data_IF_343755974184
#
_entry.id   IF_343755974184
#
_cell.length_a   1.000
_cell.length_b   1.000
_cell.length_c   1.000
_cell.angle_alpha   90.00
_cell.angle_beta   90.00
_cell.angle_gamma   90.00
#
_symmetry.space_group_name_H-M   'P 1'
#
loop_
_entity.id
_entity.type
_entity.pdbx_description
1 polymer ?
#
# COMPACT_ATOMS: atom_id res chain seq x y z
N UNK A 1 -28.79 -13.25 3.52
CA UNK A 1 -30.12 -12.97 2.25
C UNK A 1 -29.90 -12.01 1.30
N UNK A 2 -29.04 -12.69 0.00
CA UNK A 2 -29.07 -11.26 -1.14
C UNK A 2 -30.84 -10.79 -1.46
N UNK A 3 -31.32 -11.43 -1.53
CA UNK A 3 -32.87 -10.28 -1.81
C UNK A 3 -33.11 -9.81 -0.86
N UNK A 4 -33.07 -9.88 0.57
CA UNK A 4 -33.37 -8.71 1.62
C UNK A 4 -32.46 -7.73 1.14
N UNK A 5 -30.81 -7.87 1.13
CA UNK A 5 -29.83 -6.63 0.26
C UNK A 5 -30.17 -5.69 -0.70
N UNK A 6 -30.78 -6.81 -1.71
CA UNK A 6 -31.34 -5.86 -2.86
C UNK A 6 -32.51 -5.10 -2.90
N UNK A 7 -33.41 -5.04 -2.19
CA UNK A 7 -34.38 -4.25 -1.74
C UNK A 7 -33.94 -2.74 -1.91
N UNK A 8 -32.50 -2.53 -1.69
CA UNK A 8 -32.45 -1.21 -2.16
C UNK A 8 -32.71 -0.18 -3.25
N UNK A 9 -33.44 -1.44 -4.44
CA UNK A 9 -33.59 -1.23 -5.83
C UNK A 9 -35.17 -0.63 -5.46
N UNK A 10 -35.90 -1.04 -4.63
CA UNK A 10 -37.39 -0.66 -4.86
C UNK A 10 -37.77 0.45 -3.54
N UNK A 11 -36.44 0.19 -2.59
CA UNK A 11 -36.87 1.34 -1.52
C UNK A 11 -35.43 1.76 -1.06
N UNK A 12 -35.48 3.02 -0.92
CA UNK A 12 -34.29 4.13 -0.42
C UNK A 12 -33.99 3.42 1.04
N UNK A 13 -32.78 3.66 0.76
CA UNK A 13 -32.35 3.39 2.16
C UNK A 13 -31.66 4.59 2.92
N UNK A 14 -31.60 4.41 4.47
CA UNK A 14 -30.95 5.43 5.14
C UNK A 14 -29.56 5.47 5.39
N UNK A 15 -28.59 6.32 5.63
CA UNK A 15 -27.30 6.08 5.41
C UNK A 15 -26.64 4.78 7.14
N UNK A 16 -27.23 4.81 7.87
CA UNK A 16 -26.91 3.95 8.86
C UNK A 16 -27.51 2.21 8.33
N UNK A 17 -28.43 2.34 7.70
CA UNK A 17 -28.62 1.10 6.95
C UNK A 17 -27.39 0.45 5.76
N UNK A 18 -27.03 1.70 5.38
CA UNK A 18 -25.82 1.21 4.41
C UNK A 18 -24.72 1.25 4.92
N UNK A 19 -24.25 2.00 6.13
CA UNK A 19 -23.32 1.29 7.18
C UNK A 19 -23.18 -0.15 8.24
N UNK A 20 -24.81 -0.49 8.17
CA UNK A 20 -24.74 -1.89 8.76
C UNK A 20 -25.04 -2.85 7.75
N UNK A 21 -24.89 -2.93 6.41
CA UNK A 21 -24.98 -3.62 5.28
C UNK A 21 -24.35 -3.81 4.20
N UNK A 22 -23.31 -2.64 4.32
CA UNK A 22 -22.59 -2.73 3.09
C UNK A 22 -21.22 -2.27 3.52
N UNK A 23 -19.93 -2.75 3.52
CA UNK A 23 -18.67 -2.84 3.67
C UNK A 23 -18.57 -1.45 2.68
N UNK A 24 -18.69 0.14 3.84
CA UNK A 24 -18.31 1.01 2.82
C UNK A 24 -17.20 1.32 2.27
N UNK A 25 -15.86 1.07 3.09
CA UNK A 25 -14.25 1.00 2.75
C UNK A 25 -14.06 0.53 1.59
N UNK A 26 -14.20 -0.82 1.47
CA UNK A 26 -14.13 -1.76 0.40
C UNK A 26 -15.23 -1.29 -0.83
N UNK A 27 -16.05 -0.66 -0.89
CA UNK A 27 -16.45 -0.35 -1.93
C UNK A 27 -16.37 1.21 -2.56
N UNK A 28 -16.24 1.95 -1.75
CA UNK A 28 -15.19 3.14 -2.21
C UNK A 28 -13.51 2.75 -2.55
N UNK A 29 -12.93 1.76 -2.16
CA UNK A 29 -11.72 1.42 -2.67
C UNK A 29 -12.20 0.57 -4.26
N UNK A 30 -12.88 -0.48 -4.44
CA UNK A 30 -13.61 -0.80 -5.31
C UNK A 30 -13.55 -0.12 -6.43
N UNK A 31 -14.87 0.71 -6.01
CA UNK A 31 -15.17 1.92 -7.23
C UNK A 31 -14.41 3.13 -7.19
N UNK A 32 -13.43 3.34 -6.72
CA UNK A 32 -11.95 3.88 -7.13
C UNK A 32 -11.27 3.10 -8.33
N UNK A 33 -10.82 1.95 -7.90
CA UNK A 33 -10.10 1.17 -9.13
C UNK A 33 -11.19 1.22 -9.99
N UNK A 34 -12.51 0.62 -9.81
CA UNK A 34 -13.35 0.20 -11.43
C UNK A 34 -13.37 1.87 -12.18
N UNK A 35 -13.08 3.44 -11.64
CA UNK A 35 -12.87 3.93 -12.15
C UNK A 35 -11.34 4.30 -12.84
N UNK A 36 -10.42 3.95 -12.36
CA UNK A 36 -9.05 3.45 -12.56
C UNK A 36 -9.00 2.92 -13.58
N UNK A 37 -9.33 1.81 -14.08
CA UNK A 37 -9.15 1.24 -15.28
C UNK A 37 -10.30 0.98 -16.45
N UNK A 38 -11.42 2.02 -16.12
CA UNK A 38 -12.08 2.09 -17.17
C UNK A 38 -13.02 0.57 -16.98
N UNK A 39 -13.13 -0.14 -15.84
CA UNK A 39 -14.34 -0.48 -16.15
C UNK A 39 -15.62 -0.69 -16.27
N UNK A 40 -16.21 0.02 -17.27
CA UNK A 40 -17.53 0.39 -16.87
C UNK A 40 -18.67 -0.60 -18.25
N UNK A 41 -18.15 -1.76 -18.51
CA UNK A 41 -19.28 -3.15 -18.89
C UNK A 41 -19.88 -4.03 -17.69
N UNK A 42 -19.50 -2.54 -16.54
CA UNK A 42 -20.35 -3.73 -15.30
C UNK A 42 -21.69 -3.15 -15.04
N UNK A 43 -21.94 -1.77 -16.10
CA UNK A 43 -23.34 -1.10 -15.73
C UNK A 43 -24.26 -2.36 -16.05
N UNK A 44 -24.48 -3.36 -17.00
CA UNK A 44 -25.95 -3.85 -17.56
C UNK A 44 -26.12 -5.09 -16.63
N UNK A 45 -25.96 -4.94 -14.84
CA UNK A 45 -26.22 -5.91 -14.29
C UNK A 45 -24.90 -7.23 -14.32
N UNK A 46 -23.85 -7.10 -14.92
CA UNK A 46 -22.92 -8.23 -15.06
C UNK A 46 -21.44 -7.69 -14.42
N UNK A 47 -20.36 -8.67 -14.76
CA UNK A 47 -19.14 -8.75 -14.40
C UNK A 47 -18.87 -7.90 -12.67
N UNK A 48 -20.04 -8.43 -11.94
CA UNK A 48 -19.65 -8.14 -10.59
C UNK A 48 -20.18 -9.40 -9.99
N UNK A 49 -20.02 -9.52 -8.54
CA UNK A 49 -20.72 -10.44 -7.86
C UNK A 49 -20.57 -9.72 -6.24
N UNK A 50 -21.69 -10.37 -5.34
CA UNK A 50 -22.00 -9.89 -4.26
C UNK A 50 -21.49 -10.81 -3.46
N UNK A 51 -20.57 -10.47 -1.80
CA UNK A 51 -20.21 -11.25 -1.41
C UNK A 51 -20.55 -10.79 0.26
N UNK A 52 -21.07 -11.97 0.84
CA UNK A 52 -21.55 -11.24 2.55
C UNK A 52 -20.44 -12.06 3.09
N UNK A 53 -19.54 -11.10 3.73
CA UNK A 53 -18.92 -11.32 4.88
C UNK A 53 -19.76 -12.17 5.94
N UNK A 54 -19.27 -13.25 6.15
CA UNK A 54 -20.21 -14.09 7.88
C UNK A 54 -19.67 -13.46 8.95
N UNK A 55 -18.23 -12.90 9.27
CA UNK A 55 -17.87 -12.26 10.33
C UNK A 55 -18.86 -11.09 10.17
N UNK A 56 -18.55 -9.97 9.69
CA UNK A 56 -18.75 -8.58 9.88
C UNK A 56 -20.46 -8.83 9.54
N UNK A 57 -21.09 -9.50 8.79
CA UNK A 57 -22.38 -9.66 8.16
C UNK A 57 -22.56 -8.58 7.13
N UNK A 58 -21.30 -8.05 6.31
CA UNK A 58 -21.73 -6.83 5.34
C UNK A 58 -21.64 -7.46 4.39
N UNK A 59 -22.06 -6.88 3.38
CA UNK A 59 -21.59 -7.28 1.85
C UNK A 59 -21.01 -6.03 1.29
N UNK A 60 -20.35 -6.70 0.18
CA UNK A 60 -19.45 -6.17 -0.80
C UNK A 60 -19.12 -6.64 -2.25
N UNK A 61 -19.05 -5.91 -3.33
CA UNK A 61 -18.74 -5.62 -4.95
C UNK A 61 -17.39 -6.34 -5.00
N UNK A 62 -17.82 -7.17 -5.40
CA UNK A 62 -16.40 -8.31 -5.96
C UNK A 62 -16.53 -7.70 -7.79
N UNK A 63 -15.45 -7.29 -8.58
CA UNK A 63 -15.38 -7.33 -9.67
C UNK A 63 -15.32 -8.74 -10.15
N UNK A 64 -15.36 -9.03 -11.13
CA UNK A 64 -15.39 -10.22 -12.29
C UNK A 64 -15.33 -9.49 -14.16
N UNK A 65 -14.41 -10.37 -14.79
CA UNK A 65 -14.71 -9.45 -16.38
C UNK A 65 -14.23 -8.64 -16.95
N UNK A 66 -12.90 -8.56 -16.33
CA UNK A 66 -11.85 -6.91 -16.78
C UNK A 66 -11.52 -7.26 -18.00
N UNK A 67 -11.37 -7.71 -18.76
CA UNK A 67 -10.73 -7.70 -20.25
C UNK A 67 -10.72 -6.35 -20.87
N UNK A 68 -12.33 -6.24 -21.00
CA UNK A 68 -12.72 -5.13 -20.80
C UNK A 68 -12.67 -3.57 -20.36
N UNK A 69 -11.34 -3.56 -20.17
CA UNK A 69 -11.05 -1.97 -18.83
C UNK A 69 -9.68 -1.84 -19.67
N UNK A 70 -9.36 -0.35 -19.04
CA UNK A 70 -8.07 0.16 -19.43
C UNK A 70 -8.49 1.73 -20.51
N UNK A 71 -7.97 0.59 -21.95
CA UNK A 71 -7.69 1.44 -22.99
C UNK A 71 -8.91 1.34 -24.05
N UNK A 72 -9.56 0.11 -23.79
CA UNK A 72 -10.93 0.12 -24.59
C UNK A 72 -11.93 1.18 -24.06
N UNK A 73 -12.96 1.22 -25.15
CA UNK A 73 -13.38 2.48 -25.66
C UNK A 73 -15.19 2.10 -25.52
N UNK A 74 -15.37 0.89 -24.85
CA UNK A 74 -16.70 1.07 -24.17
C UNK A 74 -17.32 1.98 -23.09
N UNK A 75 -18.42 2.93 -23.71
CA UNK A 75 -18.79 3.73 -22.53
C UNK A 75 -20.36 3.50 -21.96
N UNK A 76 -20.48 2.38 -22.14
CA UNK A 76 -21.94 1.75 -21.45
C UNK A 76 -22.02 1.93 -20.33
N UNK A 77 -23.00 2.31 -19.58
CA UNK A 77 -23.62 2.94 -18.32
C UNK A 77 -22.60 3.81 -17.60
N UNK A 78 -22.14 4.77 -18.47
CA UNK A 78 -20.86 5.90 -17.69
C UNK A 78 -20.14 5.53 -16.46
N UNK A 79 -19.52 4.55 -16.22
CA UNK A 79 -18.94 4.10 -15.11
C UNK A 79 -19.91 4.11 -13.62
N UNK A 80 -21.33 3.86 -13.74
CA UNK A 80 -21.88 3.88 -12.61
C UNK A 80 -22.26 2.70 -11.85
N UNK A 81 -21.82 1.38 -12.32
CA UNK A 81 -21.68 0.54 -11.59
C UNK A 81 -22.95 -0.01 -10.74
N UNK A 82 -23.12 -1.12 -10.06
CA UNK A 82 -24.40 -1.52 -9.36
C UNK A 82 -25.03 -0.55 -8.56
N UNK A 83 -23.89 -0.01 -7.74
CA UNK A 83 -24.41 1.07 -6.34
C UNK A 83 -24.72 2.32 -6.42
N UNK A 84 -23.95 3.08 -7.19
CA UNK A 84 -23.38 4.49 -7.28
C UNK A 84 -24.86 5.02 -7.21
N UNK A 85 -26.21 4.98 -8.13
CA UNK A 85 -27.32 6.12 -8.01
C UNK A 85 -27.71 5.74 -6.40
N UNK A 86 -27.50 4.67 -5.78
CA UNK A 86 -28.01 4.46 -4.50
C UNK A 86 -27.12 5.10 -2.99
N UNK A 87 -25.94 4.67 -2.97
CA UNK A 87 -25.05 4.57 -2.06
C UNK A 87 -24.84 6.51 -2.09
N UNK A 88 -24.22 7.20 -3.28
CA UNK A 88 -23.75 8.37 -3.60
C UNK A 88 -24.58 9.29 -3.50
N UNK A 89 -26.28 8.81 -3.17
CA UNK A 89 -27.00 9.77 -3.02
C UNK A 89 -27.20 10.60 -1.43
N UNK A 90 -26.03 9.81 -0.57
CA UNK A 90 -25.71 10.27 0.77
C UNK A 90 -24.68 11.01 0.62
N UNK A 91 -24.80 12.47 0.86
CA UNK A 91 -23.39 13.36 0.36
C UNK A 91 -21.89 13.14 1.23
N UNK A 92 -22.07 12.45 2.56
CA UNK A 92 -21.10 12.05 3.54
C UNK A 92 -20.42 10.61 2.72
N UNK A 93 -21.08 9.85 1.44
CA UNK A 93 -20.68 8.63 1.31
C UNK A 93 -19.81 9.07 0.21
N UNK A 94 -20.40 9.72 -0.79
CA UNK A 94 -19.70 10.75 -1.62
C UNK A 94 -18.57 11.51 -1.41
N UNK A 95 -18.41 12.05 -0.59
CA UNK A 95 -17.20 12.55 0.03
C UNK A 95 -16.20 11.60 0.41
N UNK A 96 -16.41 10.74 1.04
CA UNK A 96 -15.34 9.62 1.73
C UNK A 96 -15.23 8.46 0.45
N UNK A 97 -16.13 8.53 -0.76
CA UNK A 97 -14.93 8.22 -1.96
C UNK A 97 -14.38 8.73 -2.47
N UNK A 98 -14.20 10.62 -2.54
CA UNK A 98 -13.67 11.07 -2.98
C UNK A 98 -12.07 11.08 -2.59
N UNK A 99 -12.80 11.33 -1.15
CA UNK A 99 -10.83 11.00 -0.14
C UNK A 99 -10.43 9.97 -0.50
N UNK A 100 -11.07 8.52 -0.38
CA UNK A 100 -10.09 7.39 -1.16
C UNK A 100 -9.80 7.77 -2.33
N UNK A 101 -10.70 8.11 -3.38
CA UNK A 101 -9.71 8.06 -4.55
C UNK A 101 -8.68 9.08 -4.71
N UNK A 102 -8.59 10.08 -4.06
CA UNK A 102 -7.98 10.82 -3.66
C UNK A 102 -6.32 10.26 -3.21
N UNK A 103 -6.72 9.99 -2.05
CA UNK A 103 -5.62 8.40 -1.53
C UNK A 103 -5.03 7.56 -2.80
N UNK A 104 -5.85 6.96 -3.58
CA UNK A 104 -5.60 6.32 -4.85
C UNK A 104 -4.84 6.80 -5.58
N UNK A 105 -5.43 8.14 -6.05
CA UNK A 105 -4.37 8.82 -6.68
C UNK A 105 -3.21 9.19 -6.38
N UNK A 106 -2.79 9.40 -5.53
CA UNK A 106 -1.43 9.88 -4.63
C UNK A 106 -0.65 8.57 -4.43
N UNK A 107 -1.17 7.36 -4.31
CA UNK A 107 -0.09 6.43 -3.62
C UNK A 107 0.06 5.03 -4.53
N UNK A 108 -1.46 4.47 -5.81
CA UNK A 108 -0.99 3.62 -6.44
C UNK A 108 -1.12 4.28 -7.66
N UNK A 109 -2.62 5.05 -8.11
CA UNK A 109 -2.79 4.77 -9.67
C UNK A 109 -2.17 6.44 -9.84
N UNK A 110 -1.03 6.43 -9.88
CA UNK A 110 -0.25 7.21 -10.47
C UNK A 110 1.17 6.89 -11.53
N UNK A 111 1.75 7.71 -12.46
CA UNK A 111 2.72 7.07 -13.55
C UNK A 111 3.57 6.27 -13.05
N UNK A 112 4.15 6.52 -12.07
CA UNK A 112 5.35 5.74 -11.58
C UNK A 112 4.58 4.67 -10.56
N UNK A 113 3.74 4.76 -9.80
CA UNK A 113 3.38 3.43 -9.13
C UNK A 113 2.63 2.28 -10.39
N UNK A 114 1.74 2.72 -10.55
CA UNK A 114 1.25 2.32 -12.16
C UNK A 114 1.94 1.59 -12.40
N UNK A 115 3.11 1.99 -13.49
CA UNK A 115 4.16 2.26 -14.23
C UNK A 115 5.12 0.92 -14.31
N UNK A 116 5.50 0.77 -12.57
CA UNK A 116 6.11 -0.08 -11.83
C UNK A 116 5.15 -1.74 -12.03
N UNK A 117 3.77 -1.42 -11.75
CA UNK A 117 2.88 -2.60 -11.76
C UNK A 117 2.84 -3.00 -13.37
N UNK A 118 2.36 -2.15 -14.12
CA UNK A 118 2.61 -2.67 -15.20
C UNK A 118 3.70 -3.62 -16.06
N UNK A 119 5.18 -3.25 -15.30
CA UNK A 119 6.29 -4.12 -15.46
C UNK A 119 6.13 -5.18 -15.20
N UNK A 120 5.41 -5.04 -13.82
CA UNK A 120 5.89 -6.07 -12.74
C UNK A 120 5.03 -7.43 -13.87
N UNK A 121 3.99 -6.93 -14.01
CA UNK A 121 2.98 -8.09 -14.69
C UNK A 121 3.17 -8.44 -16.07
N UNK A 122 3.68 -7.86 -16.73
CA UNK A 122 4.38 -7.87 -18.23
C UNK A 122 5.51 -9.06 -18.06
N UNK A 123 7.08 -9.11 -16.71
CA UNK A 123 7.37 -9.72 -17.00
C UNK A 123 6.89 -10.90 -17.13
N UNK A 124 5.86 -11.33 -15.96
CA UNK A 124 5.36 -12.84 -16.09
C UNK A 124 5.41 -13.66 -17.46
N UNK A 125 5.17 -12.54 -18.50
CA UNK A 125 4.64 -13.63 -19.74
C UNK A 125 5.67 -13.00 -21.14
N UNK A 126 6.28 -11.77 -20.59
CA UNK A 126 7.69 -11.28 -21.52
C UNK A 126 8.66 -11.13 -21.24
N UNK A 127 9.54 -11.77 -21.95
CA UNK A 127 11.23 -10.98 -21.75
C UNK A 127 11.37 -10.38 -23.04
N UNK A 128 11.93 -9.38 -22.78
CA UNK A 128 12.60 -8.51 -24.31
C UNK A 128 13.99 -8.47 -24.18
N UNK A 129 14.23 -8.87 -25.42
CA UNK A 129 15.32 -9.28 -26.69
C UNK A 129 15.49 -9.73 -27.45
N UNK A 130 16.60 -9.66 -28.55
CA UNK A 130 15.94 -10.36 -29.79
C UNK A 130 16.85 -12.07 -29.49
N UNK A 131 16.24 -12.96 -29.73
CA UNK A 131 16.91 -14.38 -29.80
C UNK A 131 16.22 -14.77 -28.64
N UNK A 132 15.01 -14.13 -27.80
CA UNK A 132 14.74 -14.61 -26.88
C UNK A 132 13.19 -15.01 -26.73
N UNK A 133 12.93 -16.35 -26.87
CA UNK A 133 11.06 -16.71 -26.84
C UNK A 133 10.57 -16.35 -25.36
N UNK A 134 10.03 -16.10 -25.58
CA UNK A 134 8.53 -15.73 -24.25
C UNK A 134 7.18 -16.32 -24.68
N UNK A 135 6.10 -15.97 -23.57
CA UNK A 135 5.04 -16.64 -23.86
C UNK A 135 4.32 -16.43 -24.69
N UNK A 136 4.26 -14.06 -25.00
CA UNK A 136 4.00 -13.72 -25.87
C UNK A 136 3.92 -13.98 -27.46
N UNK A 137 5.48 -14.38 -27.36
CA UNK A 137 6.28 -14.86 -28.84
C UNK A 137 5.75 -16.26 -29.45
N UNK A 138 5.28 -17.07 -28.51
CA UNK A 138 4.52 -18.28 -29.11
C UNK A 138 2.77 -17.89 -28.75
N UNK A 139 2.22 -17.02 -28.33
CA UNK A 139 0.96 -16.09 -28.67
C UNK A 139 0.65 -15.83 -30.11
N UNK A 140 1.55 -14.41 -30.11
CA UNK A 140 2.18 -14.28 -31.61
C UNK A 140 2.12 -14.91 -32.78
N UNK A 141 3.07 -16.04 -32.49
CA UNK A 141 3.30 -16.69 -33.81
C UNK A 141 1.92 -17.82 -34.11
N UNK A 142 1.25 -18.26 -32.64
CA UNK A 142 0.00 -19.08 -33.34
C UNK A 142 -0.79 -17.98 -33.47
N UNK A 143 -1.27 -16.61 -33.30
CA UNK A 143 -2.48 -16.21 -33.02
C UNK A 143 -2.17 -15.13 -34.28
N UNK A 144 -1.39 -13.87 -34.55
CA UNK A 144 -1.42 -13.06 -35.24
C UNK A 144 -1.81 -13.21 -36.63
N UNK A 145 -1.34 -14.29 -37.28
CA UNK A 145 -1.85 -14.47 -38.57
C UNK A 145 -2.37 -15.54 -38.61
N UNK A 146 -3.05 -16.38 -37.82
CA UNK A 146 -3.82 -18.18 -37.86
C UNK A 146 -4.77 -17.59 -38.98
N UNK A 147 -4.91 -18.84 -39.71
CA UNK A 147 -6.16 -18.47 -40.53
C UNK A 147 -7.69 -18.32 -40.03
N UNK A 148 -7.65 -19.05 -38.53
CA UNK A 148 -8.97 -19.04 -38.14
C UNK A 148 -9.27 -17.26 -38.07
N UNK A 149 -8.72 -16.43 -37.78
CA UNK A 149 -8.88 -15.42 -37.50
C UNK A 149 -9.50 -14.29 -39.06
N UNK A 150 -9.29 -15.31 -39.73
CA UNK A 150 -9.73 -14.80 -41.02
C UNK A 150 -10.95 -15.31 -41.70
N UNK A 151 -11.48 -16.70 -41.08
CA UNK A 151 -12.62 -17.45 -41.63
C UNK A 151 -13.37 -16.70 -41.27
N UNK A 152 -14.77 -18.19 -41.14
CA UNK A 152 -16.43 -17.67 -41.13
C UNK A 152 -16.74 -17.56 -39.70
N UNK A 153 -15.85 -18.31 -38.48
CA UNK A 153 -15.86 -18.70 -37.37
C UNK A 153 -15.59 -17.50 -36.09
N UNK A 154 -15.15 -16.41 -37.29
CA UNK A 154 -14.46 -15.42 -36.04
C UNK A 154 -15.89 -13.95 -35.88
N UNK A 155 -16.18 -13.52 -35.46
CA UNK A 155 -16.70 -12.20 -35.29
C UNK A 155 -15.59 -10.94 -36.26
N UNK A 156 -15.48 -10.73 -37.32
CA UNK A 156 -14.68 -9.73 -37.96
C UNK A 156 -15.34 -8.10 -37.70
N UNK A 157 -15.75 -7.79 -36.12
CA UNK A 157 -15.74 -6.59 -36.26
C UNK A 157 -15.04 -6.64 -34.57
N UNK A 158 -14.51 -7.78 -34.27
CA UNK A 158 -13.70 -8.20 -32.93
C UNK A 158 -12.81 -8.51 -32.93
N UNK A 159 -12.04 -9.49 -34.50
CA UNK A 159 -10.94 -10.01 -34.41
C UNK A 159 -10.63 -10.08 -35.57
N UNK A 160 -9.62 -10.08 -36.37
CA UNK A 160 -8.79 -10.07 -37.63
C UNK A 160 -7.00 -10.45 -37.54
N UNK A 161 -6.45 -11.07 -38.31
CA UNK A 161 -5.12 -10.52 -39.05
C UNK A 161 -4.56 -9.52 -38.51
N UNK A 162 -3.67 -9.44 -37.42
CA UNK A 162 -2.44 -8.13 -36.61
C UNK A 162 -3.14 -7.11 -35.83
N UNK A 163 -4.67 -7.70 -35.86
CA UNK A 163 -5.18 -6.23 -35.22
C UNK A 163 -5.35 -6.18 -33.66
N UNK A 164 -4.75 -6.83 -32.75
CA UNK A 164 -4.37 -6.91 -31.55
C UNK A 164 -3.47 -5.97 -31.28
N UNK A 165 -2.01 -5.96 -31.82
CA UNK A 165 -1.07 -4.91 -31.64
C UNK A 165 -1.62 -3.83 -32.65
N UNK A 166 -2.39 -3.88 -33.18
CA UNK A 166 -2.55 -2.32 -34.12
C UNK A 166 -2.22 -1.29 -33.60
N UNK A 167 -2.97 -0.83 -32.35
CA UNK A 167 -3.42 0.17 -31.71
C UNK A 167 -1.55 0.49 -30.51
N UNK A 168 -0.66 -0.44 -30.69
CA UNK A 168 0.50 -0.25 -30.07
C UNK A 168 1.28 0.48 -30.52
N UNK A 169 1.84 1.04 -30.29
CA UNK A 169 3.25 1.84 -30.54
C UNK A 169 4.33 0.75 -31.46
N UNK A 170 4.84 1.07 -32.23
CA UNK A 170 5.99 -0.21 -32.97
C UNK A 170 5.32 -1.85 -33.45
N UNK A 171 3.70 -1.67 -32.62
CA UNK A 171 2.79 -3.23 -32.95
C UNK A 171 3.51 -4.05 -31.73
N UNK A 172 4.09 -3.92 -30.97
CA UNK A 172 4.99 -4.39 -30.16
C UNK A 172 4.12 -4.88 -28.95
N UNK A 173 4.41 -5.89 -27.88
CA UNK A 173 4.17 -6.07 -26.49
C UNK A 173 4.34 -4.94 -25.98
N UNK A 174 5.92 -4.44 -26.26
CA UNK A 174 5.85 -3.25 -25.26
C UNK A 174 5.64 -2.15 -25.90
N UNK A 175 4.57 -1.95 -26.75
CA UNK A 175 3.80 -0.99 -27.25
C UNK A 175 3.11 -0.91 -26.68
N UNK A 176 2.39 -1.82 -26.02
CA UNK A 176 0.85 -2.25 -25.72
C UNK A 176 1.45 -2.09 -24.06
N UNK A 177 2.50 -2.28 -23.61
CA UNK A 177 2.59 -1.64 -22.20
C UNK A 177 2.61 -0.28 -22.02
N UNK A 178 3.33 0.22 -22.87
CA UNK A 178 4.20 1.93 -23.33
C UNK A 178 2.12 2.35 -23.25
N UNK A 179 1.14 1.63 -24.19
CA UNK A 179 0.39 2.53 -24.35
C UNK A 179 -0.77 2.41 -22.85
N UNK A 180 -0.73 1.61 -21.99
CA UNK A 180 -1.07 1.40 -20.75
C UNK A 180 -0.70 2.12 -19.77
N UNK A 181 0.84 2.59 -19.93
CA UNK A 181 1.49 3.81 -18.64
C UNK A 181 0.62 5.50 -19.42
N UNK A 182 0.49 5.52 -20.83
CA UNK A 182 0.08 6.28 -21.42
C UNK A 182 -1.33 6.69 -20.79
N UNK A 183 -2.51 5.77 -20.80
CA UNK A 183 -3.37 5.84 -20.06
C UNK A 183 -3.58 6.15 -18.75
N UNK A 184 -2.64 6.01 -18.01
CA UNK A 184 -2.57 5.81 -16.63
C UNK A 184 -2.43 7.70 -16.37
N UNK A 185 -1.95 8.29 -17.18
CA UNK A 185 -1.33 9.76 -17.29
C UNK A 185 -2.91 10.25 -17.70
N UNK A 186 -3.68 10.27 -18.95
CA UNK A 186 -4.49 10.36 -19.54
C UNK A 186 -5.89 10.52 -18.32
N UNK A 187 -6.06 9.30 -18.15
CA UNK A 187 -6.90 8.62 -16.62
C UNK A 187 -6.94 9.26 -15.95
N UNK A 188 -5.67 9.56 -15.17
CA UNK A 188 -5.07 10.67 -13.97
C UNK A 188 -6.11 11.81 -13.97
N UNK A 189 -5.42 12.67 -15.14
CA UNK A 189 -5.56 14.13 -15.54
C UNK A 189 -7.79 13.98 -15.72
N UNK A 190 -8.15 12.68 -16.37
CA UNK A 190 -9.78 13.00 -16.47
C UNK A 190 -10.31 12.49 -14.63
N UNK A 191 -9.50 11.96 -14.10
CA UNK A 191 -10.22 11.40 -12.52
C UNK A 191 -10.36 12.86 -11.54
N UNK A 192 -9.16 13.55 -12.23
CA UNK A 192 -8.68 14.80 -11.21
C UNK A 192 -9.91 16.04 -11.37
N UNK A 193 -10.72 16.16 -12.84
CA UNK A 193 -11.78 16.63 -13.51
C UNK A 193 -12.47 16.24 -13.72
N UNK A 194 -12.91 15.48 -13.43
CA UNK A 194 -14.32 14.44 -13.41
C UNK A 194 -14.95 13.75 -12.22
N UNK A 195 -14.29 13.14 -10.93
CA UNK A 195 -14.37 13.06 -9.71
C UNK A 195 -13.94 13.85 -8.72
N UNK A 196 -12.68 14.05 -8.90
CA UNK A 196 -12.16 14.64 -7.51
C UNK A 196 -12.50 16.41 -7.72
N UNK A 197 -13.63 16.58 -8.09
CA UNK A 197 -14.10 18.06 -8.17
C UNK A 197 -14.16 18.85 -7.38
N UNK A 198 -14.27 18.36 -6.13
CA UNK A 198 -13.83 19.10 -4.90
C UNK A 198 -12.58 19.35 -4.22
N UNK A 199 -11.61 18.97 -5.25
CA UNK A 199 -10.12 19.74 -4.87
C UNK A 199 -9.53 21.18 -4.64
N UNK A 200 -11.06 21.82 -4.68
CA UNK A 200 -10.66 23.64 -4.64
C UNK A 200 -10.67 23.97 -3.18
N UNK A 201 -11.85 23.03 -2.50
CA UNK A 201 -12.26 22.99 -1.16
C UNK A 201 -11.48 22.00 -0.13
N UNK A 202 -10.87 21.30 -0.51
CA UNK A 202 -9.90 20.31 0.41
C UNK A 202 -8.92 20.94 1.10
N UNK A 203 -8.17 20.95 2.28
CA UNK A 203 -7.34 21.31 2.74
C UNK A 203 -5.95 21.27 1.50
N UNK A 204 -5.10 22.48 2.19
CA UNK A 204 -3.80 22.71 1.17
C UNK A 204 -2.92 20.94 1.02
N UNK A 205 -2.67 20.61 0.31
CA UNK A 205 -1.21 19.63 0.14
C UNK A 205 -0.16 20.12 1.20
N UNK A 206 0.07 19.26 2.30
CA UNK A 206 0.97 19.60 3.32
C UNK A 206 2.62 19.34 2.34
N UNK A 207 3.56 20.35 2.75
CA UNK A 207 5.24 20.44 3.01
C UNK A 207 5.73 19.39 4.05
N UNK A 208 6.13 18.49 3.55
CA UNK A 208 7.20 17.79 4.80
C UNK A 208 8.63 17.89 4.59
N UNK A 209 9.64 18.01 5.62
CA UNK A 209 10.86 17.73 5.44
C UNK A 209 11.14 16.80 6.70
N UNK A 210 12.40 16.28 6.86
CA UNK A 210 13.27 15.46 7.37
C UNK A 210 14.42 16.65 8.33
N UNK A 211 13.93 16.19 9.91
CA UNK A 211 14.83 17.24 11.09
C UNK A 211 16.22 16.47 11.02
N UNK A 212 16.28 14.97 10.96
CA UNK A 212 17.63 14.42 11.03
C UNK A 212 19.00 14.33 10.03
N UNK A 213 19.48 14.47 10.55
CA UNK A 213 20.62 14.35 9.54
C UNK A 213 20.87 13.01 9.11
N UNK A 214 20.90 12.21 7.74
CA UNK A 214 21.73 11.01 7.52
C UNK A 214 20.51 10.24 8.15
N UNK A 215 19.28 10.74 8.64
CA UNK A 215 18.16 9.77 9.14
C UNK A 215 18.88 8.43 9.55
N UNK A 216 19.29 8.47 10.81
CA UNK A 216 19.41 7.40 11.55
C UNK A 216 18.35 6.32 11.69
N UNK A 217 18.04 5.12 12.03
CA UNK A 217 17.15 4.75 12.04
C UNK A 217 16.57 4.75 13.77
N UNK A 218 16.98 4.97 14.50
CA UNK A 218 16.52 5.65 15.84
C UNK A 218 16.22 6.76 15.96
N UNK A 219 16.42 7.68 15.15
CA UNK A 219 16.10 9.12 15.07
C UNK A 219 15.15 9.70 13.52
N UNK A 220 14.26 8.95 13.80
CA UNK A 220 13.50 9.50 12.34
C UNK A 220 12.32 10.49 12.52
N UNK A 221 12.98 11.89 12.52
CA UNK A 221 12.30 12.60 13.14
C UNK A 221 11.59 13.58 11.64
N UNK A 222 10.36 13.75 11.43
CA UNK A 222 9.63 14.83 10.20
C UNK A 222 8.98 15.58 10.73
N UNK A 223 8.63 16.93 9.88
CA UNK A 223 8.04 18.10 10.52
C UNK A 223 7.41 18.08 9.03
N UNK A 224 6.13 19.08 9.25
CA UNK A 224 5.28 19.90 8.23
C UNK A 224 4.83 20.90 8.85
N UNK A 225 4.54 21.69 7.92
CA UNK A 225 3.90 23.17 8.12
C UNK A 225 2.35 23.38 8.56
N UNK A 226 2.19 24.43 9.00
CA UNK A 226 0.74 24.66 9.33
C UNK A 226 0.10 24.56 8.28
N UNK A 227 -1.86 23.92 8.76
CA UNK A 227 -2.75 23.44 8.27
C UNK A 227 -3.05 25.21 7.37
N UNK A 228 -3.81 24.32 6.12
CA UNK A 228 -4.33 25.59 5.48
C UNK A 228 -5.78 25.19 5.05
N UNK A 229 -6.46 26.02 4.99
CA UNK A 229 -7.72 25.37 4.25
C UNK A 229 -8.63 26.75 3.41
N UNK A 230 -8.69 26.51 2.13
CA UNK A 230 -8.96 27.35 1.22
C UNK A 230 -10.67 27.44 1.38
N UNK A 231 -11.57 26.37 1.93
CA UNK A 231 -12.56 26.72 2.36
C UNK A 231 -13.10 27.38 3.62
N UNK A 232 -12.04 27.69 4.41
CA UNK A 232 -11.85 28.28 5.94
C UNK A 232 -12.77 26.87 6.98
N UNK A 233 -12.24 26.13 6.29
CA UNK A 233 -13.04 24.76 7.09
C UNK A 233 -11.79 24.78 8.44
N UNK A 234 -11.94 24.32 9.58
CA UNK A 234 -11.02 23.76 10.62
C UNK A 234 -10.12 23.35 10.57
N UNK A 235 -9.11 22.57 11.03
CA UNK A 235 -8.41 21.15 11.70
C UNK A 235 -9.15 20.19 12.53
N UNK A 236 -9.24 19.65 12.04
CA UNK A 236 -9.82 18.46 12.70
C UNK A 236 -8.34 17.06 12.81
N UNK A 237 -8.11 16.69 12.11
CA UNK A 237 -6.71 15.85 11.96
C UNK A 237 -5.97 15.66 11.31
N UNK A 238 -4.73 14.81 11.43
CA UNK A 238 -3.79 14.66 10.40
C UNK A 238 -3.13 13.33 10.66
N UNK A 239 -2.41 12.71 9.52
CA UNK A 239 -2.12 11.33 9.59
C UNK A 239 -0.78 11.44 9.20
N UNK A 240 0.13 10.34 9.94
CA UNK A 240 1.79 10.13 9.07
C UNK A 240 1.28 9.09 8.29
N UNK A 241 2.46 9.03 7.52
CA UNK A 241 2.29 7.55 7.15
C UNK A 241 4.17 7.10 6.53
N UNK A 242 3.97 6.25 6.97
CA UNK A 242 5.72 5.20 5.91
C UNK A 242 5.13 3.89 4.97
N UNK A 243 5.81 4.01 4.37
CA UNK A 243 5.68 2.90 3.12
C UNK A 243 7.27 2.55 2.55
N UNK A 244 7.74 1.19 2.44
CA UNK A 244 8.45 0.56 1.64
C UNK A 244 8.21 0.48 0.15
N UNK A 245 9.15 1.08 -0.55
CA UNK A 245 8.85 1.02 -1.93
C UNK A 245 10.12 -0.29 -2.49
N UNK A 246 9.76 -0.45 -3.97
CA UNK A 246 11.26 -1.36 -4.49
C UNK A 246 11.56 0.00 -5.67
N UNK A 247 12.63 -0.20 -5.73
CA UNK A 247 13.16 0.73 -6.87
C UNK A 247 14.01 0.23 -8.06
N UNK A 248 13.02 0.01 -9.21
CA UNK A 248 13.66 -0.89 -10.23
C UNK A 248 14.91 -0.15 -10.93
N UNK A 249 15.01 1.10 -10.91
CA UNK A 249 16.57 1.44 -11.06
C UNK A 249 17.53 1.25 -10.37
N UNK A 250 17.60 0.37 -9.15
CA UNK A 250 18.49 0.13 -7.90
C UNK A 250 19.12 -0.56 -8.69
N UNK A 251 20.69 -0.62 -8.45
CA UNK A 251 21.44 -1.84 -9.02
C UNK A 251 21.47 -3.53 -8.11
N UNK A 252 20.99 -3.21 -7.14
CA UNK A 252 20.73 -4.50 -6.24
C UNK A 252 18.96 -4.75 -6.56
N UNK A 253 18.22 -4.40 -7.71
CA UNK A 253 17.24 -4.65 -7.54
C UNK A 253 16.81 -5.93 -8.50
N UNK A 254 16.51 -7.29 -7.16
CA UNK A 254 15.65 -8.34 -8.02
C UNK A 254 14.65 -8.58 -8.27
N UNK A 255 14.32 -8.76 -9.80
CA UNK A 255 13.09 -8.62 -10.77
C UNK A 255 12.18 -9.83 -10.14
N UNK A 256 12.82 -10.86 -9.95
CA UNK A 256 11.89 -12.02 -9.11
C UNK A 256 11.27 -11.92 -7.86
N UNK A 257 11.83 -10.87 -6.90
CA UNK A 257 10.90 -10.70 -5.71
C UNK A 257 9.19 -9.64 -6.31
N UNK A 258 8.81 -9.95 -5.37
CA UNK A 258 7.47 -9.29 -5.27
C UNK A 258 7.41 -7.76 -5.31
N UNK A 259 7.13 -6.69 -5.84
CA UNK A 259 7.76 -5.51 -5.41
C UNK A 259 6.63 -4.80 -4.38
N UNK A 260 6.93 -3.80 -3.40
CA UNK A 260 6.57 -2.92 -2.62
C UNK A 260 6.31 -1.66 -3.45
N UNK A 261 4.99 -1.16 -3.09
CA UNK A 261 3.71 -0.58 -3.52
C UNK A 261 3.48 0.18 -2.47
N UNK A 262 3.99 1.44 -2.93
CA UNK A 262 3.44 3.06 -1.75
C UNK A 262 2.56 3.06 -1.14
N UNK A 263 1.31 2.47 -1.93
CA UNK A 263 -0.01 2.29 -0.72
C UNK A 263 -0.03 1.67 0.05
N UNK A 264 0.34 0.41 0.41
CA UNK A 264 1.11 -0.54 1.50
C UNK A 264 1.80 0.20 2.04
N UNK A 265 1.39 0.59 3.56
CA UNK A 265 2.04 1.38 4.73
C UNK A 265 3.01 -0.03 5.65
N UNK A 266 4.07 0.70 5.81
CA UNK A 266 4.80 0.10 7.07
C UNK A 266 4.44 0.36 8.00
N UNK A 267 3.78 1.49 8.22
CA UNK A 267 3.25 2.30 9.64
C UNK A 267 2.85 3.37 9.49
N UNK A 268 1.69 3.64 10.45
CA UNK A 268 1.02 4.89 10.04
C UNK A 268 0.55 5.33 11.72
N UNK A 269 0.55 6.38 11.94
CA UNK A 269 0.04 7.33 13.08
C UNK A 269 -1.55 7.05 13.78
N UNK A 270 -2.25 6.61 12.89
CA UNK A 270 -3.41 6.62 12.99
C UNK A 270 -4.13 8.15 12.97
N UNK A 271 -4.97 8.47 13.26
CA UNK A 271 -5.47 10.09 12.81
C UNK A 271 -5.21 10.60 14.41
N UNK A 272 -4.39 11.45 14.13
CA UNK A 272 -3.80 12.69 15.26
C UNK A 272 -4.66 13.58 14.79
N UNK A 273 -5.95 13.44 16.18
CA UNK A 273 -6.97 14.88 16.05
C UNK A 273 -6.30 16.01 16.86
N UNK A 274 -5.26 16.12 17.26
CA UNK A 274 -4.47 17.44 17.66
C UNK A 274 -3.23 17.76 16.33
N UNK A 275 -3.33 18.81 16.46
CA UNK A 275 -2.02 19.27 15.55
C UNK A 275 -0.72 19.04 15.97
N UNK A 276 -0.19 18.03 15.54
CA UNK A 276 1.00 17.78 15.45
C UNK A 276 2.20 17.85 14.46
N UNK A 277 2.84 18.93 14.32
CA UNK A 277 3.81 19.39 13.12
C UNK A 277 5.10 18.23 13.28
N UNK A 278 5.27 17.91 13.82
CA UNK A 278 6.60 16.85 13.99
C UNK A 278 5.85 15.31 14.41
N UNK A 279 6.42 14.44 14.04
CA UNK A 279 6.51 13.08 14.05
C UNK A 279 8.08 12.81 14.15
N UNK A 280 8.02 11.05 15.36
CA UNK A 280 9.24 10.43 14.85
C UNK A 280 8.44 9.17 14.65
N UNK A 281 9.27 8.61 13.36
CA UNK A 281 8.68 6.96 12.88
C UNK A 281 9.62 6.38 13.86
N UNK A 282 8.86 5.14 14.45
CA UNK A 282 9.26 3.96 15.17
C UNK A 282 10.25 3.25 14.73
N UNK A 283 11.66 2.93 15.39
CA UNK A 283 12.68 2.11 14.13
C UNK A 283 12.66 0.61 14.03
N UNK A 284 11.36 0.19 14.61
CA UNK A 284 10.72 -1.12 14.95
C UNK A 284 9.65 -1.07 13.52
N UNK A 285 9.39 0.03 12.95
CA UNK A 285 8.27 0.12 11.42
C UNK A 285 9.43 -0.13 11.02
N UNK A 286 10.55 -0.19 10.85
CA UNK A 286 11.47 -0.10 9.03
C UNK A 286 12.66 -1.04 9.48
N UNK A 287 13.34 -1.34 8.05
CA UNK A 287 14.64 -2.65 7.93
C UNK A 287 15.78 -1.43 7.46
N UNK A 288 17.02 -1.57 7.87
CA UNK A 288 17.66 -0.60 7.61
C UNK A 288 18.07 -0.92 6.17
N UNK A 289 17.96 -1.91 5.20
CA UNK A 289 18.01 -2.02 3.99
C UNK A 289 17.00 -1.72 2.98
N UNK A 290 15.66 -1.09 3.59
CA UNK A 290 14.50 -0.10 2.81
C UNK A 290 15.14 0.83 2.25
N UNK A 291 14.14 1.10 1.03
CA UNK A 291 14.24 1.94 0.63
C UNK A 291 12.60 2.23 1.06
N UNK A 292 12.44 3.99 1.12
CA UNK A 292 11.10 4.41 2.79
C UNK A 292 10.76 5.41 1.60
N UNK A 293 9.14 6.07 1.90
CA UNK A 293 8.53 7.06 1.90
C UNK A 293 7.83 7.80 3.29
N UNK A 294 8.04 8.73 3.53
CA UNK A 294 7.21 8.89 4.34
C UNK A 294 6.19 10.16 4.08
N UNK A 295 5.10 9.84 3.94
CA UNK A 295 3.99 10.98 3.93
C UNK A 295 2.88 11.72 5.06
N UNK A 296 2.56 12.77 4.72
CA UNK A 296 1.05 13.67 5.49
C UNK A 296 0.15 14.20 4.85
N UNK A 297 -0.69 13.84 5.69
CA UNK A 297 -2.32 14.18 5.09
C UNK A 297 -2.72 15.03 6.54
N UNK A 298 -3.86 16.03 6.02
CA UNK A 298 -4.70 16.80 7.39
C UNK A 298 -6.54 16.60 6.86
N UNK A 299 -6.93 16.91 7.78
CA UNK A 299 -8.00 16.70 7.72
C UNK A 299 -8.65 17.72 8.36
N UNK A 300 -9.67 18.09 7.38
CA UNK A 300 -10.90 19.08 7.93
C UNK A 300 -11.86 19.29 8.58
N UNK A 301 -12.58 20.08 9.28
CA UNK A 301 -14.18 20.19 9.80
C UNK A 301 -15.68 19.79 9.10
N UNK A 302 -14.88 19.75 7.74
CA UNK A 302 -16.09 19.43 6.86
C UNK A 302 -15.86 17.45 6.39
N UNK A 303 -14.93 17.16 7.28
CA UNK A 303 -14.12 15.16 6.49
C UNK A 303 -13.89 15.47 5.36
N UNK A 304 -13.02 16.12 4.51
CA UNK A 304 -12.48 15.87 3.71
C UNK A 304 -10.44 15.82 3.88
N UNK A 305 -10.01 15.32 2.98
CA UNK A 305 -8.63 14.95 3.47
C UNK A 305 -8.31 15.94 2.37
N UNK A 306 -6.92 16.65 2.72
CA UNK A 306 -5.84 17.24 1.34
C UNK A 306 -5.28 15.91 0.90
N UNK A 307 -4.60 16.54 -0.39
CA UNK A 307 -3.77 15.52 -1.24
C UNK A 307 -2.36 14.40 0.17
N UNK A 308 -1.93 13.44 -0.03
CA UNK A 308 -1.01 13.32 0.77
C UNK A 308 0.25 14.09 0.33
N UNK A 309 0.86 14.46 0.65
CA UNK A 309 2.31 15.51 0.80
C UNK A 309 3.21 14.90 -0.10
N UNK A 310 3.95 15.73 -0.98
CA UNK A 310 4.94 15.02 -1.74
C UNK A 310 5.98 13.93 -0.90
N UNK A 311 6.37 12.85 -1.07
CA UNK A 311 7.06 12.26 -0.22
C UNK A 311 8.99 12.61 0.13
N UNK A 312 9.06 12.13 1.26
CA UNK A 312 10.66 12.23 1.89
C UNK A 312 10.71 10.97 1.83
N UNK A 313 11.60 10.58 0.47
CA UNK A 313 12.43 9.29 0.25
C UNK A 313 13.78 9.48 0.93
N UNK A 314 13.80 8.00 1.21
CA UNK A 314 15.13 7.59 1.89
C UNK A 314 15.41 6.45 2.42
N UNK A 315 16.61 5.88 2.71
CA UNK A 315 17.21 4.66 3.24
C UNK A 315 17.34 5.39 4.24
N UNK A 316 16.93 4.39 5.96
CA UNK A 316 17.49 4.64 6.91
C UNK A 316 19.06 4.51 6.87
N UNK A 317 19.66 5.74 7.40
CA UNK A 317 21.31 5.91 8.52
C UNK A 317 21.35 4.39 9.64
N UNK A 318 22.62 4.61 9.95
CA UNK A 318 22.71 3.98 10.79
C UNK A 318 22.33 4.21 12.29
N UNK A 319 21.99 3.29 13.03
CA UNK A 319 21.73 4.20 14.53
C UNK A 319 22.48 4.89 15.08
N UNK A 320 22.00 5.85 16.19
CA UNK A 320 22.86 7.37 16.67
C UNK A 320 23.94 6.77 17.30
N UNK A 321 23.92 5.36 18.11
CA UNK A 321 25.01 4.99 18.45
C UNK A 321 25.57 3.33 18.22
N UNK A 322 25.75 3.35 16.94
CA UNK A 322 25.78 2.53 15.83
C UNK A 322 27.45 1.72 15.90
N UNK A 323 28.56 2.41 16.44
CA UNK A 323 29.94 2.28 16.89
C UNK A 323 30.34 1.97 18.09
N UNK A 324 29.33 2.41 19.08
CA UNK A 324 29.40 2.29 20.36
C UNK A 324 29.36 0.94 21.15
N UNK A 325 27.46 0.47 19.94
CA UNK A 325 26.79 -0.98 20.05
C UNK A 325 27.49 -1.84 19.88
N UNK A 326 28.30 -1.67 18.35
CA UNK A 326 29.28 -2.51 18.05
C UNK A 326 30.46 -3.36 18.49
N UNK A 327 30.85 -1.73 19.30
CA UNK A 327 32.22 -2.12 19.85
C UNK A 327 32.17 -2.20 21.22
N UNK A 328 31.15 -2.45 21.54
CA UNK A 328 30.49 -2.01 23.29
C UNK A 328 29.71 -3.21 23.61
N UNK A 329 28.81 -3.35 23.21
CA UNK A 329 27.84 -4.51 23.46
C UNK A 329 28.59 -5.93 23.30
N UNK A 330 28.58 -6.60 24.13
CA UNK A 330 29.50 -7.63 23.86
C UNK A 330 28.08 -9.37 24.13
N UNK A 331 27.50 -10.17 23.75
CA UNK A 331 27.31 -11.54 24.04
C UNK A 331 28.56 -11.95 24.99
N UNK A 332 28.43 -12.60 25.71
CA UNK A 332 29.08 -12.62 26.92
C UNK A 332 29.19 -14.80 26.96
N UNK A 333 27.38 -14.69 27.55
CA UNK A 333 26.85 -16.19 27.51
C UNK A 333 26.03 -16.47 26.79
N UNK A 334 25.76 -17.87 26.56
CA UNK A 334 24.28 -18.71 26.13
C UNK A 334 24.03 -19.83 26.79
N UNK A 335 23.19 -19.85 27.97
CA UNK A 335 22.72 -20.50 28.50
C UNK A 335 21.67 -21.38 27.61
N UNK A 336 22.09 -22.29 26.81
CA UNK A 336 21.61 -23.27 26.25
C UNK A 336 20.64 -24.66 26.56
N UNK A 337 19.35 -25.03 27.31
CA UNK A 337 19.39 -25.90 27.51
C UNK A 337 20.40 -26.76 28.73
N UNK A 338 19.86 -25.65 30.07
CA UNK A 338 21.25 -26.55 31.11
C UNK A 338 20.39 -27.28 31.44
N UNK A 339 20.95 -28.25 32.73
CA UNK A 339 20.31 -28.80 33.32
C UNK A 339 19.32 -27.80 34.42
N UNK A 340 18.56 -28.63 34.89
CA UNK A 340 17.51 -28.13 35.78
C UNK A 340 17.88 -28.97 36.99
N UNK A 341 17.56 -28.53 38.27
CA UNK A 341 18.32 -29.40 39.46
C UNK A 341 16.86 -30.00 39.91
N UNK A 342 17.08 -31.15 40.67
CA UNK A 342 15.54 -31.75 41.35
C UNK A 342 14.87 -30.67 41.95
N UNK A 343 15.54 -30.13 42.94
CA UNK A 343 15.08 -28.65 44.06
C UNK A 343 14.36 -27.86 42.41
N UNK A 344 14.61 -27.68 41.26
CA UNK A 344 14.06 -26.66 40.70
C UNK A 344 12.44 -27.51 39.57
N UNK A 345 13.03 -28.73 39.26
CA UNK A 345 11.73 -29.63 39.17
C UNK A 345 10.72 -29.95 40.06
N UNK A 346 11.17 -30.17 41.37
CA UNK A 346 9.99 -30.13 42.46
C UNK A 346 9.48 -28.18 42.61
N UNK A 347 10.31 -27.43 42.04
CA UNK A 347 9.52 -26.13 42.54
C UNK A 347 8.28 -26.20 41.15
N UNK A 348 8.46 -27.02 39.54
CA UNK A 348 7.80 -26.78 38.96
C UNK A 348 8.38 -25.92 37.53
N UNK A 349 10.05 -26.15 37.79
CA UNK A 349 10.30 -25.20 36.56
C UNK A 349 11.00 -26.37 36.20
N UNK A 350 11.77 -26.29 34.29
CA UNK A 350 12.35 -27.15 33.51
C UNK A 350 13.17 -26.54 32.94
N UNK A 351 14.37 -27.19 32.21
CA UNK A 351 14.93 -26.53 31.48
C UNK A 351 15.24 -25.35 30.73
N UNK A 352 13.70 -25.23 30.31
CA UNK A 352 14.03 -24.14 29.46
C UNK A 352 13.49 -22.47 30.27
N UNK A 353 13.30 -22.95 31.63
CA UNK A 353 12.79 -21.91 32.35
C UNK A 353 14.30 -21.16 32.55
N UNK A 354 15.82 -21.45 32.61
CA UNK A 354 17.10 -21.15 32.82
C UNK A 354 17.65 -20.53 31.17
N UNK A 355 17.16 -20.62 30.16
CA UNK A 355 17.82 -20.59 29.07
C UNK A 355 17.88 -18.74 29.30
N UNK A 356 19.01 -18.02 28.89
CA UNK A 356 19.61 -17.26 28.71
C UNK A 356 20.10 -16.39 27.55
N UNK A 357 20.38 -15.06 27.39
CA UNK A 357 21.30 -14.38 26.50
C UNK A 357 21.73 -13.55 27.46
N UNK A 358 23.29 -13.87 27.85
CA UNK A 358 24.30 -12.25 29.00
C UNK A 358 24.29 -11.40 27.64
N UNK A 359 24.15 -10.40 27.74
CA UNK A 359 24.45 -9.26 27.13
C UNK A 359 25.85 -8.04 28.16
N UNK A 360 26.72 -8.04 27.87
CA UNK A 360 27.71 -6.92 28.46
C UNK A 360 27.79 -5.78 27.86
N UNK A 361 27.54 -4.54 28.71
CA UNK A 361 28.62 -3.33 27.99
C UNK A 361 30.06 -3.21 28.62
N UNK A 362 30.85 -3.26 27.78
CA UNK A 362 32.43 -3.49 28.01
C UNK A 362 32.89 -2.03 27.83
N UNK A 363 31.97 -1.20 27.48
CA UNK A 363 32.53 0.63 27.51
C UNK A 363 32.51 1.15 28.36
N UNK A 364 32.94 2.87 27.89
CA UNK A 364 32.91 3.70 29.47
C UNK A 364 31.64 4.70 28.95
N UNK A 365 30.72 4.25 28.29
CA UNK A 365 29.21 5.25 28.35
C UNK A 365 27.89 3.94 28.27
N UNK A 366 26.71 4.90 28.62
CA UNK A 366 25.75 4.13 28.56
C UNK A 366 25.51 3.61 27.32
N UNK A 367 24.92 2.43 27.04
CA UNK A 367 24.02 2.13 25.79
C UNK A 367 22.74 2.12 25.88
N UNK A 368 22.27 2.78 24.68
CA UNK A 368 21.04 2.99 24.43
C UNK A 368 20.46 1.50 24.26
N UNK A 369 19.77 0.47 24.28
CA UNK A 369 18.92 -0.38 23.74
C UNK A 369 17.53 -0.61 23.05
N UNK A 370 17.01 0.44 23.50
CA UNK A 370 15.55 0.75 23.12
C UNK A 370 15.10 0.18 21.81
N UNK A 371 15.88 0.27 20.83
CA UNK A 371 15.62 0.07 19.50
C UNK A 371 16.20 -1.93 18.87
N UNK A 372 16.87 -2.48 20.13
CA UNK A 372 17.49 -3.61 19.45
C UNK A 372 16.79 -4.55 19.45
N UNK A 373 16.82 -5.64 18.75
CA UNK A 373 15.98 -6.57 18.85
C UNK A 373 16.61 -8.00 18.00
N UNK A 374 16.50 -9.22 18.96
CA UNK A 374 16.82 -10.60 17.94
C UNK A 374 15.63 -10.90 17.66
N UNK A 375 16.09 -11.09 16.07
CA UNK A 375 14.83 -11.87 14.69
C UNK A 375 15.22 -12.94 14.11
N UNK A 376 16.03 -13.33 14.88
CA UNK A 376 16.32 -15.19 14.60
C UNK A 376 17.01 -15.84 15.55
N UNK A 377 16.99 -17.05 15.93
CA UNK A 377 17.03 -18.04 17.38
C UNK A 377 15.79 -17.35 18.01
N UNK A 378 16.08 -16.69 18.97
CA UNK A 378 15.09 -15.98 19.56
C UNK A 378 14.54 -14.86 19.16
N UNK A 379 13.15 -14.66 19.27
CA UNK A 379 12.18 -12.82 19.30
C UNK A 379 12.65 -12.22 20.58
N UNK A 380 12.99 -11.03 20.29
CA UNK A 380 12.76 -10.24 21.71
C UNK A 380 13.16 -8.60 21.30
N UNK A 381 12.05 -8.02 21.75
CA UNK A 381 12.39 -6.50 21.84
C UNK A 381 12.88 -5.90 22.88
N UNK A 382 13.78 -4.61 23.08
CA UNK A 382 14.11 -4.47 24.14
C UNK A 382 13.18 -2.98 24.39
N UNK A 383 12.06 -2.67 23.67
CA UNK A 383 11.55 -2.09 23.73
C UNK A 383 10.12 -2.22 24.34
N UNK A 384 9.90 -3.89 24.70
CA UNK A 384 9.09 -4.69 25.53
C UNK A 384 9.91 -4.33 27.07
N UNK A 385 11.13 -4.59 27.17
CA UNK A 385 11.80 -5.16 28.33
C UNK A 385 11.76 -3.92 29.53
N UNK A 386 11.71 -4.26 30.55
CA UNK A 386 12.25 -3.34 31.90
C UNK A 386 13.54 -2.44 31.86
N UNK A 387 14.75 -3.09 30.91
CA UNK A 387 15.64 -2.68 30.45
C UNK A 387 16.39 -2.02 29.39
N UNK A 388 16.16 -1.06 29.26
CA UNK A 388 16.21 -0.35 27.74
C UNK A 388 17.86 0.50 27.42
N UNK A 389 18.47 0.45 28.66
CA UNK A 389 19.84 1.05 29.02
C UNK A 389 20.32 0.37 29.46
N UNK A 390 22.05 0.20 28.91
CA UNK A 390 23.32 -0.76 30.09
C UNK A 390 24.00 0.19 30.02
N UNK A 391 24.40 0.43 30.94
CA UNK A 391 25.69 1.59 31.80
C UNK A 391 26.83 0.72 31.58
N UNK A 392 28.14 1.38 32.03
CA UNK A 392 29.27 1.09 31.79
C UNK A 392 29.48 -0.28 32.93
N UNK A 393 30.04 -1.47 32.46
CA UNK A 393 30.31 -2.59 33.25
C UNK A 393 29.47 -3.23 33.70
N UNK A 394 28.32 -3.27 32.98
CA UNK A 394 26.99 -3.82 33.53
C UNK A 394 26.65 -4.61 32.28
N UNK A 395 25.63 -6.02 33.34
CA UNK A 395 25.35 -7.12 32.52
C UNK A 395 24.00 -6.62 32.22
N UNK A 396 22.97 -7.64 31.13
CA UNK A 396 21.52 -7.75 31.13
C UNK A 396 21.65 -9.34 30.43
N UNK A 397 20.31 -9.85 31.16
CA UNK A 397 19.58 -11.21 30.70
C UNK A 397 18.76 -11.16 30.08
N UNK A 398 18.84 -11.65 28.49
CA UNK A 398 17.43 -11.61 27.57
C UNK A 398 16.88 -13.22 28.08
N UNK A 399 15.72 -13.23 28.75
CA UNK A 399 14.94 -14.80 28.87
C UNK A 399 13.63 -14.63 28.31
#
# INVERSE_FOLDING_TARGET
DLNAFLTYQTQAKTADWWRSNLDLDQYYSWRSIMEAIHDYDNHAGKNYFFFHNPESSRWSVINWDLDLTWTTTYGGGGGRGPLNDYVFTHPEFAMAYRNRMREIRDLLFNSEQTGILLDEIAQVVFTPGFGVSSFVDADRAMWDYNPILVSSYINQSKAGHGRYYESAPGRTFSGMVAKLKAYVQTRSAWIDSSILTDNHLIPAKPVISSFSPGLPIDDLTFETGAFQSPSGARFTGMQWRAAEISDPLSAGFNPAEPRKYEITSTWESGILNTYSPTITIPANALKFDGLYRVRVRMLDSSGRWSHWSEPVQFTPGLPTQWDSLVQDLKLTEIMYHPTASLDDQLAGFDEDDFEFLELYNRGDTVLDLTELRFTKGIDFDFADGVITQLAPGEFVLVV
#
